data_IF_640687035195
#
_entry.id   IF_640687035195
#
_cell.length_a   1.000
_cell.length_b   1.000
_cell.length_c   1.000
_cell.angle_alpha   90.00
_cell.angle_beta   90.00
_cell.angle_gamma   90.00
#
_symmetry.space_group_name_H-M   'P 1'
#
loop_
_entity.id
_entity.type
_entity.pdbx_description
1 polymer ?
#
# COMPACT_ATOMS: atom_id res chain seq x y z
N UNK A 1 11.18 -1.37 7.71
CA UNK A 1 11.63 -2.72 6.75
C UNK A 1 12.14 -1.84 5.57
N UNK A 2 12.96 -2.40 5.12
CA UNK A 2 13.77 -2.20 3.71
C UNK A 2 13.39 -3.74 3.14
N UNK A 3 11.79 -3.49 2.44
CA UNK A 3 11.58 -4.48 1.33
C UNK A 3 12.82 -4.11 0.11
N UNK A 4 12.74 -5.31 -1.06
CA UNK A 4 13.99 -4.67 -2.37
C UNK A 4 13.08 -3.59 -2.44
N UNK A 5 11.88 -3.39 -2.68
CA UNK A 5 10.89 -2.39 -3.29
C UNK A 5 11.08 -1.19 -2.08
N UNK A 6 11.14 -1.35 -1.18
CA UNK A 6 12.03 0.34 -0.25
C UNK A 6 12.92 0.51 -0.33
N UNK A 7 14.12 -0.08 -0.64
CA UNK A 7 15.62 -0.18 -1.45
C UNK A 7 15.48 0.50 -2.79
N UNK A 8 14.82 0.07 -3.52
CA UNK A 8 14.87 0.55 -4.67
C UNK A 8 14.03 1.88 -4.57
N UNK A 9 13.17 2.22 -3.90
CA UNK A 9 12.47 3.55 -3.68
C UNK A 9 13.31 4.64 -3.14
N UNK A 10 14.17 4.18 -1.95
CA UNK A 10 15.08 5.01 -2.01
C UNK A 10 16.20 5.38 -2.28
N UNK A 11 16.79 4.30 -3.59
CA UNK A 11 17.53 4.59 -4.22
C UNK A 11 16.88 5.44 -5.45
N UNK A 12 16.00 5.45 -5.67
CA UNK A 12 15.56 6.18 -6.78
C UNK A 12 15.27 8.16 -6.75
N UNK A 13 14.43 7.89 -5.73
CA UNK A 13 14.49 9.05 -4.67
C UNK A 13 15.79 10.23 -4.69
N UNK A 14 17.10 9.39 -4.20
CA UNK A 14 18.02 9.72 -3.71
C UNK A 14 18.93 10.13 -5.17
N UNK A 15 18.60 9.51 -5.83
CA UNK A 15 18.99 9.37 -7.32
C UNK A 15 18.13 10.78 -8.37
N UNK A 16 17.21 10.85 -7.91
CA UNK A 16 16.58 11.69 -8.80
C UNK A 16 16.49 13.24 -7.80
N UNK A 17 16.98 13.05 -6.71
CA UNK A 17 17.37 14.67 -6.30
C UNK A 17 19.03 14.92 -6.14
N UNK A 18 20.00 13.70 -7.24
CA UNK A 18 21.25 14.05 -7.25
C UNK A 18 22.21 13.80 -5.98
N UNK A 19 21.51 13.10 -4.63
CA UNK A 19 22.20 12.62 -3.75
C UNK A 19 22.08 11.12 -3.11
N UNK A 20 22.82 10.43 -4.25
CA UNK A 20 22.76 8.85 -4.19
C UNK A 20 23.38 8.32 -2.59
N UNK A 21 24.41 8.98 -2.56
CA UNK A 21 25.18 8.58 -0.32
C UNK A 21 24.07 9.29 -0.14
N UNK A 22 23.53 10.03 0.25
CA UNK A 22 21.65 9.27 0.94
C UNK A 22 21.65 7.97 1.13
N UNK A 23 20.89 7.49 -0.28
CA UNK A 23 20.38 6.43 0.06
C UNK A 23 21.60 5.35 0.62
N UNK A 24 22.72 5.26 0.95
CA UNK A 24 23.05 4.05 1.71
C UNK A 24 23.27 4.30 2.79
N UNK A 25 23.39 5.86 3.53
CA UNK A 25 23.40 5.56 4.82
C UNK A 25 21.62 5.54 5.55
N UNK A 26 20.89 6.26 4.67
CA UNK A 26 19.03 5.50 4.81
C UNK A 26 19.49 4.21 5.14
N UNK A 27 20.01 3.35 4.32
CA UNK A 27 19.88 1.85 4.20
C UNK A 27 20.61 1.09 4.64
N UNK A 28 21.83 1.43 5.38
CA UNK A 28 22.41 0.68 6.74
C UNK A 28 22.06 1.01 7.51
N UNK A 29 21.08 2.00 8.27
CA UNK A 29 20.63 2.48 9.17
C UNK A 29 19.13 1.49 8.85
N UNK A 30 18.98 1.02 8.41
CA UNK A 30 17.10 0.54 8.12
C UNK A 30 17.77 -0.83 7.81
N UNK A 31 18.32 -1.48 7.67
CA UNK A 31 19.09 -2.64 7.73
C UNK A 31 18.27 -3.70 8.86
N UNK A 32 16.90 -4.36 8.48
CA UNK A 32 16.52 -4.97 8.99
C UNK A 32 16.65 -6.67 9.08
N UNK A 33 17.16 -7.48 10.52
CA UNK A 33 17.48 -9.05 10.58
C UNK A 33 16.36 -9.30 9.97
N UNK A 34 16.93 -10.06 8.23
CA UNK A 34 15.58 -10.94 8.07
C UNK A 34 15.50 -12.26 9.08
N UNK A 35 15.47 -12.52 9.97
CA UNK A 35 14.44 -13.55 11.32
C UNK A 35 13.81 -12.59 12.10
N UNK A 36 13.71 -11.36 11.79
CA UNK A 36 12.56 -10.87 12.43
C UNK A 36 12.52 -9.47 11.58
N UNK A 37 11.28 -9.95 10.73
CA UNK A 37 10.46 -8.85 9.96
C UNK A 37 9.83 -8.16 11.01
N UNK A 38 10.37 -7.14 10.55
CA UNK A 38 9.22 -5.90 10.95
C UNK A 38 7.82 -5.56 10.05
N UNK A 39 6.63 -5.18 10.27
CA UNK A 39 5.34 -5.57 10.39
C UNK A 39 5.41 -4.07 10.11
N UNK A 40 4.11 -3.87 9.27
CA UNK A 40 3.53 -2.24 8.88
C UNK A 40 3.05 -1.40 10.37
N UNK A 41 2.05 -2.39 11.18
CA UNK A 41 2.23 -1.76 12.67
C UNK A 41 2.95 -1.83 13.44
N UNK A 42 4.46 -2.51 13.40
CA UNK A 42 5.45 -2.50 14.36
C UNK A 42 6.71 -0.98 13.54
N UNK A 43 6.44 -0.66 12.39
CA UNK A 43 6.37 0.87 12.07
C UNK A 43 6.32 1.41 12.48
N UNK A 44 4.66 1.74 12.12
CA UNK A 44 3.46 2.94 12.77
C UNK A 44 4.30 3.08 14.03
N UNK A 45 4.12 2.30 15.01
CA UNK A 45 4.29 2.39 16.71
C UNK A 45 6.01 2.57 16.79
N UNK A 46 6.37 2.35 16.31
CA UNK A 46 8.54 2.71 16.31
C UNK A 46 8.42 3.97 15.74
N UNK A 47 7.40 4.86 15.16
CA UNK A 47 7.63 6.27 14.51
C UNK A 47 6.64 6.80 16.22
N UNK A 48 5.72 6.31 16.18
CA UNK A 48 4.94 6.95 17.34
C UNK A 48 5.23 7.18 18.57
N UNK A 49 6.39 6.06 18.71
CA UNK A 49 7.17 5.79 20.06
C UNK A 49 8.44 7.03 20.26
N UNK A 50 8.65 7.11 18.82
CA UNK A 50 10.08 7.73 18.70
C UNK A 50 11.21 6.95 18.59
N UNK A 51 10.98 5.80 18.42
CA UNK A 51 12.01 4.86 18.39
C UNK A 51 12.96 4.52 16.89
N UNK A 52 11.73 5.05 15.74
CA UNK A 52 12.25 5.80 14.64
C UNK A 52 11.92 6.78 14.41
N UNK A 53 12.62 7.74 13.53
CA UNK A 53 12.63 9.07 13.18
C UNK A 53 11.25 9.31 12.04
N UNK A 54 11.18 8.32 11.58
CA UNK A 54 10.66 8.33 10.15
C UNK A 54 9.72 6.93 9.63
N UNK A 55 8.73 6.67 8.89
CA UNK A 55 8.45 5.22 8.69
C UNK A 55 7.86 5.52 7.30
N UNK A 56 8.13 4.74 5.81
CA UNK A 56 7.39 4.76 5.10
C UNK A 56 6.62 3.38 5.01
N UNK A 57 5.28 3.60 4.73
CA UNK A 57 4.03 2.46 5.18
C UNK A 57 2.73 2.98 4.02
N UNK A 58 1.99 1.59 4.00
CA UNK A 58 0.90 2.13 2.85
C UNK A 58 0.11 3.24 3.14
N UNK A 59 -0.28 4.02 2.69
CA UNK A 59 -1.15 5.16 3.02
C UNK A 59 -2.82 4.76 3.62
N UNK A 60 -3.05 4.03 3.43
CA UNK A 60 -4.17 3.19 4.34
C UNK A 60 -3.89 3.23 5.68
N UNK A 61 -3.12 2.48 6.23
CA UNK A 61 -2.34 2.11 7.34
C UNK A 61 -1.96 3.29 7.77
N UNK A 62 -1.52 4.43 7.34
CA UNK A 62 -1.41 5.88 7.90
C UNK A 62 -2.27 6.18 8.60
N UNK A 63 -3.62 6.31 7.53
CA UNK A 63 -4.91 6.89 7.75
C UNK A 63 -5.50 5.98 8.85
N UNK A 64 -4.82 5.21 9.14
CA UNK A 64 -5.77 3.81 10.04
C UNK A 64 -4.91 4.63 11.88
N UNK A 65 -3.76 5.33 11.56
CA UNK A 65 -2.76 6.08 12.77
C UNK A 65 -3.88 6.95 13.34
N UNK A 66 -4.75 7.69 12.44
CA UNK A 66 -5.47 8.72 12.92
C UNK A 66 -4.64 9.81 13.03
N UNK A 67 -4.85 10.53 14.41
CA UNK A 67 -4.05 11.83 14.55
C UNK A 67 -3.30 11.84 15.33
N UNK A 68 -2.43 10.35 15.24
CA UNK A 68 -0.97 10.30 15.96
C UNK A 68 0.10 10.00 15.03
N UNK A 69 -0.06 10.38 13.66
CA UNK A 69 1.04 10.85 12.61
C UNK A 69 0.70 11.72 11.75
N UNK A 70 1.53 12.83 11.59
CA UNK A 70 1.73 13.39 10.25
C UNK A 70 1.89 12.77 9.27
N UNK A 71 0.78 12.81 8.28
CA UNK A 71 1.27 12.38 6.80
C UNK A 71 2.04 12.87 5.90
N UNK A 72 2.77 12.61 5.22
CA UNK A 72 3.51 13.07 3.80
C UNK A 72 3.15 12.29 2.57
N UNK A 73 2.47 12.44 2.04
CA UNK A 73 2.18 11.74 0.42
C UNK A 73 3.19 11.94 -0.39
N UNK A 74 3.48 10.94 -1.30
CA UNK A 74 4.72 11.34 -2.08
C UNK A 74 4.08 11.48 -3.29
N UNK A 75 4.57 12.47 -4.18
CA UNK A 75 4.24 12.58 -5.53
C UNK A 75 4.54 11.75 -6.14
N UNK A 76 3.42 11.20 -7.17
CA UNK A 76 3.11 10.20 -8.55
C UNK A 76 4.50 9.85 -9.03
N UNK A 77 5.58 10.40 -9.28
CA UNK A 77 6.62 10.00 -10.23
C UNK A 77 7.75 9.27 -8.61
N UNK A 78 7.48 9.62 -7.53
CA UNK A 78 8.04 9.05 -6.18
C UNK A 78 7.20 7.85 -6.18
N UNK A 79 5.83 7.57 -5.85
CA UNK A 79 5.10 7.01 -5.40
C UNK A 79 4.81 5.35 -5.97
N UNK A 80 5.03 4.07 -5.60
CA UNK A 80 5.06 2.87 -6.10
C UNK A 80 3.29 2.36 -6.49
N UNK A 81 2.50 4.05 -6.23
CA UNK A 81 1.14 4.15 -6.57
C UNK A 81 0.71 3.22 -7.56
N UNK A 82 1.39 3.08 -8.80
CA UNK A 82 1.29 1.98 -9.53
C UNK A 82 0.61 0.77 -9.88
N UNK A 83 1.81 0.32 -8.79
CA UNK A 83 2.58 -1.03 -8.43
C UNK A 83 2.04 -1.83 -7.82
N UNK A 84 0.72 -0.69 -6.42
CA UNK A 84 0.61 -0.93 -5.62
C UNK A 84 -1.57 -1.01 -5.56
N UNK A 85 -1.82 -1.97 -5.96
CA UNK A 85 -3.17 -1.85 -6.24
C UNK A 85 -3.88 -3.43 -5.60
N UNK A 86 -5.09 -3.15 -4.78
CA UNK A 86 -5.63 -4.04 -4.51
C UNK A 86 -6.57 -4.72 -5.85
N UNK A 87 -7.47 -5.80 -5.46
CA UNK A 87 -8.13 -6.77 -6.19
C UNK A 87 -8.49 -7.64 -5.65
N UNK A 88 -10.02 -7.84 -6.04
CA UNK A 88 -10.61 -9.31 -5.63
C UNK A 88 -10.61 -9.91 -6.72
N UNK A 89 -11.21 -11.02 -6.13
CA UNK A 89 -11.52 -12.57 -7.28
C UNK A 89 -12.87 -13.22 -6.64
N UNK A 90 -13.65 -13.47 -7.65
CA UNK A 90 -14.40 -15.06 -6.97
C UNK A 90 -13.71 -16.31 -7.73
N UNK A 91 -13.27 -17.20 -6.96
CA UNK A 91 -12.58 -17.85 -7.12
C UNK A 91 -13.71 -19.21 -7.96
N UNK A 92 -13.04 -20.09 -9.19
CA UNK A 92 -13.84 -21.13 -9.40
C UNK A 92 -14.70 -22.17 -8.42
N UNK A 93 -13.90 -22.65 -7.59
CA UNK A 93 -14.30 -23.09 -6.23
C UNK A 93 -14.97 -22.42 -5.30
N UNK A 94 -15.55 -21.27 -5.24
CA UNK A 94 -16.06 -21.08 -4.28
C UNK A 94 -17.53 -21.33 -3.91
N UNK A 95 -17.91 -21.26 -2.87
CA UNK A 95 -18.85 -22.49 -2.29
C UNK A 95 -20.28 -22.17 -2.53
N UNK A 96 -20.25 -20.35 -2.59
CA UNK A 96 -21.47 -19.16 -2.55
C UNK A 96 -20.77 -18.30 -3.87
N UNK A 97 -20.79 -18.38 -4.95
CA UNK A 97 -20.30 -17.79 -5.69
C UNK A 97 -21.22 -16.20 -6.16
N UNK A 98 -22.31 -16.60 -5.71
CA UNK A 98 -23.55 -15.73 -5.92
C UNK A 98 -23.35 -14.57 -4.65
N UNK A 99 -22.80 -15.15 -3.40
CA UNK A 99 -22.74 -13.82 -2.69
C UNK A 99 -21.89 -13.53 -2.57
N UNK A 100 -20.43 -13.74 -3.13
CA UNK A 100 -19.28 -13.44 -3.32
C UNK A 100 -19.06 -12.52 -4.76
N UNK A 101 -20.30 -12.74 -5.65
CA UNK A 101 -20.54 -11.45 -6.50
C UNK A 101 -20.99 -10.32 -6.06
N UNK A 102 -21.90 -10.98 -5.36
CA UNK A 102 -22.66 -9.59 -4.55
C UNK A 102 -21.86 -8.69 -3.99
N UNK A 103 -21.22 -9.31 -3.33
CA UNK A 103 -19.77 -8.92 -2.39
C UNK A 103 -18.95 -7.67 -2.90
N UNK A 104 -18.70 -8.53 -4.34
CA UNK A 104 -17.77 -7.45 -4.89
C UNK A 104 -18.34 -6.24 -5.84
N UNK A 105 -19.92 -6.39 -6.30
CA UNK A 105 -20.50 -5.23 -6.23
C UNK A 105 -20.57 -4.04 -5.62
N UNK A 106 -20.85 -4.48 -4.68
CA UNK A 106 -20.86 -3.76 -3.21
C UNK A 106 -19.25 -2.89 -3.25
N UNK A 107 -18.67 -3.25 -3.41
CA UNK A 107 -16.81 -2.95 -3.63
C UNK A 107 -16.87 -1.97 -4.56
N UNK A 108 -17.64 -2.04 -5.54
CA UNK A 108 -18.00 -1.54 -6.93
C UNK A 108 -18.47 -0.31 -6.80
N UNK A 109 -19.50 -0.61 -6.35
CA UNK A 109 -20.57 0.32 -6.33
C UNK A 109 -20.01 2.01 -5.43
N UNK A 110 -20.63 3.01 -6.06
CA UNK A 110 -20.07 4.35 -5.29
C UNK A 110 -19.88 4.39 -4.35
N UNK A 111 -20.84 3.86 -3.35
CA UNK A 111 -20.90 3.65 -2.02
C UNK A 111 -19.19 3.07 -1.28
N UNK A 112 -19.18 2.26 -2.14
CA UNK A 112 -18.09 1.26 -1.93
C UNK A 112 -16.55 1.79 -2.30
N UNK A 113 -16.66 2.77 -3.57
CA UNK A 113 -15.41 3.11 -3.93
C UNK A 113 -15.01 4.55 -2.84
N UNK A 114 -16.10 4.94 -2.50
CA UNK A 114 -16.13 6.21 -1.84
C UNK A 114 -15.56 6.04 -0.46
N UNK A 115 -16.27 4.66 0.33
CA UNK A 115 -15.23 4.03 1.68
C UNK A 115 -13.91 3.85 1.73
N UNK A 116 -13.69 3.24 0.42
CA UNK A 116 -12.26 3.29 -0.06
C UNK A 116 -11.37 4.39 0.05
N UNK A 117 -11.60 5.24 -1.07
CA UNK A 117 -11.09 6.60 -0.83
C UNK A 117 -11.18 7.29 0.22
N UNK A 118 -12.00 7.07 1.28
CA UNK A 118 -12.03 7.70 2.57
C UNK A 118 -10.79 6.80 3.61
N UNK A 119 -10.62 6.02 3.36
CA UNK A 119 -9.60 4.75 4.04
C UNK A 119 -8.23 4.90 3.18
N UNK A 120 -8.26 5.56 2.62
CA UNK A 120 -6.53 5.97 1.72
C UNK A 120 -6.23 4.60 0.50
N UNK A 121 -7.81 4.05 0.41
CA UNK A 121 -7.32 3.22 -0.90
C UNK A 121 -8.00 3.72 -1.91
N UNK A 122 -7.62 4.46 -2.83
CA UNK A 122 -8.38 5.35 -4.04
C UNK A 122 -8.68 4.27 -5.03
N UNK A 123 -9.63 3.66 -5.54
CA UNK A 123 -10.13 2.79 -6.17
C UNK A 123 -9.59 3.17 -7.55
N UNK A 124 -9.61 1.80 -8.32
CA UNK A 124 -9.76 1.97 -9.71
C UNK A 124 -10.75 2.08 -10.50
N UNK A 125 -11.05 3.57 -10.96
CA UNK A 125 -12.14 3.49 -12.19
C UNK A 125 -11.88 4.02 -13.64
N UNK A 126 -12.58 2.85 -14.75
CA UNK A 126 -12.94 1.82 -14.51
C UNK A 126 -12.15 0.38 -13.99
N UNK A 127 -12.60 -0.32 -13.12
CA UNK A 127 -11.82 -1.67 -12.68
C UNK A 127 -11.28 -2.23 -14.03
N UNK A 128 -9.82 -2.63 -13.52
CA UNK A 128 -9.38 -3.56 -14.73
C UNK A 128 -9.35 -4.79 -14.32
N UNK A 129 -9.88 -5.50 -15.54
CA UNK A 129 -10.26 -7.09 -15.30
C UNK A 129 -9.02 -7.83 -16.11
N UNK A 130 -8.81 -8.87 -15.32
CA UNK A 130 -7.09 -9.81 -15.70
C UNK A 130 -8.09 -11.26 -15.37
N UNK A 131 -8.14 -11.82 -16.59
CA UNK A 131 -8.74 -13.36 -16.63
C UNK A 131 -10.28 -13.44 -16.77
N UNK A 132 -10.04 -14.96 -16.22
CA UNK A 132 -12.24 -15.20 -16.32
C UNK A 132 -12.95 -14.68 -15.52
N UNK A 133 -12.98 -13.21 -15.42
CA UNK A 133 -13.97 -12.54 -14.52
C UNK A 133 -15.55 -12.77 -14.70
N UNK A 134 -15.84 -13.20 -13.84
CA UNK A 134 -17.21 -13.50 -13.92
C UNK A 134 -18.24 -12.63 -14.62
N UNK A 135 -19.07 -12.75 -15.28
CA UNK A 135 -20.05 -11.91 -16.74
C UNK A 135 -20.48 -11.00 -15.83
N UNK A 136 -21.04 -11.08 -14.80
CA UNK A 136 -21.60 -10.51 -14.18
C UNK A 136 -21.12 -9.09 -12.80
N UNK A 137 -19.82 -9.31 -13.16
CA UNK A 137 -18.37 -8.42 -13.09
C UNK A 137 -17.89 -7.71 -13.78
N UNK A 138 -18.25 -7.98 -15.27
CA UNK A 138 -17.62 -6.91 -16.25
C UNK A 138 -18.86 -5.69 -16.64
#
# INVERSE_FOLDING_TARGET
MATKRTVDFVWNVSTLEGKPDLAQGIIGKATVDPAKPRTVPMTIQEVVSGSADAGVVYFSAAVDAKDKLEILRFPAMVNLSSEIRNAATVPGTAKEPGTAIKFIRLILSDEGKSLLEATGQPPVAPPILNGNVPAELK
#
